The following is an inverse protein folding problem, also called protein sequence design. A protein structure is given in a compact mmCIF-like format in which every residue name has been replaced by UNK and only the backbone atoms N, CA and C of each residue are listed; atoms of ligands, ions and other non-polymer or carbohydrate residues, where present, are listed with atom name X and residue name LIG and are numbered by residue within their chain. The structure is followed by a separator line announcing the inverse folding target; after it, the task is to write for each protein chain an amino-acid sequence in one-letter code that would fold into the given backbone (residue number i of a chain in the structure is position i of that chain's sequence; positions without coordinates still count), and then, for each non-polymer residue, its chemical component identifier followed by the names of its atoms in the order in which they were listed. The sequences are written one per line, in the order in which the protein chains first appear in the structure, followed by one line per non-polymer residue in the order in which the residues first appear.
data_IF_529766841252
#
_entry.id   IF_529766841252
#
_cell.length_a   1.000
_cell.length_b   1.000
_cell.length_c   1.000
_cell.angle_alpha   90.00
_cell.angle_beta   90.00
_cell.angle_gamma   90.00
#
_symmetry.space_group_name_H-M   'P 1'
#
loop_
_entity.id
_entity.type
_entity.pdbx_description
1 polymer ?
#
# COMPACT_ATOMS: atom_id res chain seq x y z
N UNK A 1 6.49 -32.27 1.96
CA UNK A 1 5.40 -31.32 2.20
C UNK A 1 5.64 -30.07 2.83
N UNK A 2 5.77 -29.10 1.81
CA UNK A 2 6.45 -28.06 2.03
C UNK A 2 5.53 -26.67 2.36
N UNK A 3 5.28 -25.72 2.66
CA UNK A 3 4.30 -24.94 2.85
C UNK A 3 4.56 -24.16 1.72
N UNK A 4 3.39 -23.62 0.71
CA UNK A 4 2.80 -22.57 0.14
C UNK A 4 2.55 -21.14 0.49
N UNK A 5 3.92 -20.75 0.77
CA UNK A 5 3.73 -19.68 1.60
C UNK A 5 4.82 -18.47 0.95
N UNK A 6 5.00 -18.52 -0.12
CA UNK A 6 5.97 -17.92 -0.51
C UNK A 6 5.36 -17.66 -2.35
N UNK A 7 4.73 -16.13 -2.52
CA UNK A 7 4.40 -15.26 -3.84
C UNK A 7 3.63 -15.35 -4.84
N UNK A 8 2.47 -14.98 -4.37
CA UNK A 8 1.38 -14.68 -5.40
C UNK A 8 1.53 -13.66 -5.65
N UNK A 9 2.62 -12.58 -6.53
CA UNK A 9 3.13 -11.81 -6.99
C UNK A 9 3.28 -11.57 -8.23
N UNK A 10 2.17 -11.26 -9.17
CA UNK A 10 2.17 -11.25 -10.75
C UNK A 10 3.42 -10.28 -11.07
N UNK A 11 4.51 -11.50 -11.83
CA UNK A 11 5.89 -10.81 -12.64
C UNK A 11 5.69 -9.48 -12.73
N UNK A 12 4.59 -9.59 -13.48
CA UNK A 12 4.70 -7.94 -14.08
C UNK A 12 5.26 -6.84 -13.36
N UNK A 13 4.99 -7.01 -12.00
CA UNK A 13 5.00 -5.48 -11.04
C UNK A 13 6.65 -5.26 -10.88
N UNK A 14 7.32 -6.88 -11.13
CA UNK A 14 8.96 -6.70 -10.91
C UNK A 14 9.80 -6.00 -12.23
N UNK A 15 9.03 -6.01 -13.11
CA UNK A 15 9.25 -5.08 -14.19
C UNK A 15 9.21 -3.68 -14.82
N UNK A 16 8.45 -3.20 -13.54
CA UNK A 16 7.82 -2.04 -14.03
C UNK A 16 9.04 -0.99 -14.19
N UNK A 17 10.12 -1.14 -13.11
CA UNK A 17 11.24 0.09 -13.49
C UNK A 17 11.92 -0.39 -14.57
N UNK A 18 12.22 -1.38 -15.12
CA UNK A 18 12.84 -2.00 -16.01
C UNK A 18 12.28 -1.23 -17.93
N UNK A 19 10.91 -0.57 -17.84
CA UNK A 19 10.47 -0.41 -18.72
C UNK A 19 10.21 1.14 -18.96
N UNK A 20 11.31 1.26 -18.05
CA UNK A 20 11.46 3.21 -18.23
C UNK A 20 12.51 3.92 -19.46
N UNK A 21 12.21 5.03 -19.54
CA UNK A 21 12.89 5.35 -21.58
C UNK A 21 14.05 5.24 -21.08
N UNK A 22 14.65 5.39 -19.83
CA UNK A 22 16.00 5.38 -19.71
C UNK A 22 16.71 4.26 -19.70
N UNK A 23 15.83 3.07 -18.87
CA UNK A 23 16.62 1.48 -18.86
C UNK A 23 16.10 0.80 -20.34
N UNK A 24 14.97 1.41 -21.04
CA UNK A 24 14.97 0.68 -22.46
C UNK A 24 15.86 1.37 -23.08
N UNK A 25 16.90 2.74 -22.79
CA UNK A 25 17.84 3.36 -23.94
C UNK A 25 19.06 2.54 -23.39
N UNK A 26 19.42 2.33 -22.11
CA UNK A 26 20.40 1.52 -22.01
C UNK A 26 20.65 -0.28 -22.33
N UNK A 27 19.25 -0.76 -22.90
CA UNK A 27 19.64 -1.93 -23.31
C UNK A 27 19.37 -1.83 -25.17
N UNK A 28 18.77 -0.79 -25.61
CA UNK A 28 18.70 -0.70 -26.82
C UNK A 28 20.54 0.44 -27.82
N UNK A 29 20.78 0.49 -26.83
CA UNK A 29 22.02 1.36 -27.10
C UNK A 29 23.56 0.51 -27.52
N UNK A 30 22.90 -0.45 -28.22
CA UNK A 30 24.04 -1.47 -29.33
C UNK A 30 24.34 -0.88 -30.47
N UNK A 31 23.01 0.19 -31.02
CA UNK A 31 23.51 0.36 -32.14
C UNK A 31 24.64 2.12 -32.24
N UNK A 32 25.15 1.46 -33.52
CA UNK A 32 26.11 2.63 -33.68
C UNK A 32 25.58 3.76 -34.44
N UNK A 33 26.27 5.18 -34.22
CA UNK A 33 26.43 6.09 -34.72
C UNK A 33 25.53 7.51 -34.48
N UNK A 34 24.85 7.62 -33.40
CA UNK A 34 24.32 8.71 -32.97
C UNK A 34 25.13 9.26 -31.52
N UNK A 35 25.67 10.44 -31.95
CA UNK A 35 26.65 11.00 -30.32
C UNK A 35 25.33 11.11 -29.67
N UNK A 36 25.47 10.42 -28.21
CA UNK A 36 24.74 10.12 -27.54
C UNK A 36 24.52 12.15 -27.07
N UNK A 37 23.54 12.52 -27.30
CA UNK A 37 23.26 13.86 -26.65
C UNK A 37 22.87 13.91 -25.28
N UNK A 38 24.15 14.54 -24.41
CA UNK A 38 23.68 14.61 -22.98
C UNK A 38 22.56 15.37 -22.87
N UNK A 39 21.86 16.00 -22.94
CA UNK A 39 20.49 16.84 -22.53
C UNK A 39 18.89 15.77 -23.09
N UNK A 40 19.70 14.48 -23.92
CA UNK A 40 18.08 13.66 -23.61
C UNK A 40 18.56 12.73 -22.72
N UNK A 41 19.84 12.57 -22.44
CA UNK A 41 20.01 11.46 -21.25
C UNK A 41 19.35 11.87 -19.74
N UNK A 42 19.72 13.65 -19.74
CA UNK A 42 19.58 14.69 -18.81
C UNK A 42 18.25 14.06 -18.39
N UNK A 43 17.09 14.52 -19.89
CA UNK A 43 15.76 13.87 -19.74
C UNK A 43 15.29 13.00 -19.03
N UNK A 44 15.93 11.78 -19.93
CA UNK A 44 15.63 10.41 -19.36
C UNK A 44 15.57 10.18 -17.95
N UNK A 45 16.82 10.45 -17.56
CA UNK A 45 16.75 10.67 -16.05
C UNK A 45 16.16 11.20 -15.06
N UNK A 46 15.71 12.34 -15.27
CA UNK A 46 14.90 13.21 -14.65
C UNK A 46 13.69 12.37 -14.31
N UNK A 47 13.00 11.80 -15.87
CA UNK A 47 12.02 11.56 -15.44
C UNK A 47 11.66 10.04 -14.68
N UNK A 48 13.07 9.09 -14.63
CA UNK A 48 13.59 8.13 -14.31
C UNK A 48 13.52 8.44 -12.95
N UNK A 49 14.03 9.37 -12.20
CA UNK A 49 13.60 9.75 -10.78
C UNK A 49 12.74 9.94 -10.41
N UNK A 50 11.74 10.23 -11.01
CA UNK A 50 10.74 10.99 -10.62
C UNK A 50 9.44 9.59 -10.64
N UNK A 51 9.68 8.76 -11.64
CA UNK A 51 8.97 7.07 -11.98
C UNK A 51 9.71 6.26 -10.35
N UNK A 52 11.03 6.51 -10.20
CA UNK A 52 11.69 5.87 -8.90
C UNK A 52 10.89 6.35 -7.74
N UNK A 53 10.76 7.05 -7.76
CA UNK A 53 10.07 8.47 -6.37
C UNK A 53 8.85 7.95 -6.17
N UNK A 54 7.99 8.13 -7.03
CA UNK A 54 6.60 7.28 -6.76
C UNK A 54 6.58 6.38 -6.83
N UNK A 55 7.08 5.40 -7.77
CA UNK A 55 7.41 3.66 -7.00
C UNK A 55 7.22 3.22 -5.71
N UNK A 56 8.67 4.28 -5.24
CA UNK A 56 9.47 3.76 -3.22
C UNK A 56 8.32 4.37 -2.66
N UNK A 57 7.08 5.25 -3.07
CA UNK A 57 6.24 6.13 -2.29
C UNK A 57 4.72 5.91 -2.57
N UNK A 58 4.85 4.83 -3.29
CA UNK A 58 3.11 4.22 -3.19
C UNK A 58 2.87 3.07 -1.94
N UNK A 59 2.16 3.73 -1.44
CA UNK A 59 1.47 3.05 0.00
C UNK A 59 0.82 2.00 -0.39
N UNK A 60 0.08 1.91 -1.54
CA UNK A 60 -0.57 0.43 -2.58
C UNK A 60 0.35 -0.41 -2.53
N UNK A 61 1.78 -0.35 -2.48
CA UNK A 61 2.84 -1.64 -2.52
C UNK A 61 3.25 -2.04 -1.48
N UNK A 62 3.24 -3.05 -0.79
CA UNK A 62 4.08 -3.49 0.15
C UNK A 62 5.33 -3.27 0.22
N UNK A 63 6.02 -2.65 1.16
CA UNK A 63 7.77 -2.48 1.22
C UNK A 63 8.13 -3.70 0.67
N UNK A 64 7.59 -4.83 0.46
CA UNK A 64 8.70 -5.87 0.49
C UNK A 64 8.27 -6.14 -1.49
N UNK A 65 7.46 -5.77 -2.09
CA UNK A 65 7.62 -5.60 -3.61
C UNK A 65 8.17 -4.30 -4.30
N UNK A 66 8.45 -3.65 -3.33
CA UNK A 66 9.10 -2.13 -3.41
C UNK A 66 10.57 -2.86 -3.63
N UNK A 67 11.00 -3.28 -2.65
CA UNK A 67 12.36 -3.48 -2.48
C UNK A 67 12.59 -4.83 -3.36
N UNK A 68 11.89 -5.95 -3.92
CA UNK A 68 12.06 -6.68 -4.66
C UNK A 68 11.72 -6.03 -5.94
N UNK A 69 11.31 -5.45 -6.92
CA UNK A 69 11.42 -4.66 -8.00
C UNK A 69 12.84 -3.84 -8.27
N UNK A 70 12.99 -2.97 -7.00
CA UNK A 70 14.38 -2.22 -6.90
C UNK A 70 15.70 -2.75 -6.91
N UNK A 71 15.44 -4.07 -6.57
CA UNK A 71 16.99 -4.82 -6.07
C UNK A 71 16.93 -5.52 -7.02
N UNK A 72 15.71 -6.05 -8.25
CA UNK A 72 15.89 -6.79 -9.26
C UNK A 72 16.58 -5.55 -10.62
N UNK A 73 15.54 -4.25 -10.58
CA UNK A 73 16.28 -3.22 -11.18
C UNK A 73 17.61 -3.26 -11.19
N UNK A 74 18.11 -2.54 -9.72
CA UNK A 74 20.20 -2.52 -9.56
C UNK A 74 20.74 -3.78 -9.49
N UNK A 75 20.39 -5.05 -9.91
CA UNK A 75 20.89 -5.89 -10.71
C UNK A 75 20.79 -5.80 -12.28
N UNK A 76 19.73 -5.79 -12.59
CA UNK A 76 20.09 -5.49 -14.08
C UNK A 76 21.23 -4.51 -14.61
N UNK A 77 20.53 -3.05 -14.15
CA UNK A 77 21.81 -1.95 -14.10
C UNK A 77 23.03 -2.65 -14.12
N UNK A 78 23.63 -3.05 -12.72
CA UNK A 78 24.72 -3.26 -13.00
C UNK A 78 25.01 -4.25 -13.72
N UNK A 79 24.71 -5.20 -14.41
CA UNK A 79 24.63 -6.64 -15.35
C UNK A 79 25.31 -5.61 -16.82
N UNK A 80 24.25 -4.47 -16.79
CA UNK A 80 24.58 -3.49 -18.02
C UNK A 80 25.51 -2.67 -18.07
N UNK A 81 26.10 -1.68 -16.60
CA UNK A 81 27.19 -1.68 -16.63
C UNK A 81 28.20 -2.50 -16.64
N UNK A 82 28.48 -3.01 -15.98
CA UNK A 82 29.88 -3.85 -16.34
C UNK A 82 30.04 -4.63 -17.72
N UNK A 83 29.10 -4.70 -18.60
CA UNK A 83 28.84 -5.12 -19.99
C UNK A 83 29.54 -3.32 -21.03
N UNK A 84 29.01 -2.47 -20.34
CA UNK A 84 29.21 -1.09 -21.38
C UNK A 84 30.65 -1.35 -20.84
N UNK A 85 30.91 -1.07 -19.50
CA UNK A 85 32.79 -0.74 -18.84
C UNK A 85 33.16 -0.72 -20.09
N UNK A 86 33.80 -2.43 -20.68
CA UNK A 86 34.19 -2.80 -21.51
C UNK A 86 34.45 -2.25 -22.79
N UNK A 87 33.78 -0.95 -23.07
CA UNK A 87 33.23 -0.72 -24.84
C UNK A 87 33.59 0.95 -24.61
N UNK A 88 33.93 1.57 -23.39
CA UNK A 88 34.63 2.76 -23.31
C UNK A 88 33.49 4.15 -23.42
N UNK A 89 32.04 3.69 -23.39
CA UNK A 89 31.24 4.93 -23.63
C UNK A 89 31.46 5.72 -22.21
N UNK A 90 31.82 6.73 -22.13
CA UNK A 90 31.91 7.76 -20.91
C UNK A 90 31.17 8.45 -19.79
N UNK A 91 29.85 8.51 -21.18
CA UNK A 91 28.88 9.02 -20.63
C UNK A 91 27.33 7.93 -20.39
N UNK A 92 27.63 7.41 -20.86
CA UNK A 92 26.62 6.55 -20.68
C UNK A 92 27.06 5.80 -19.49
N UNK A 93 28.12 5.46 -19.47
CA UNK A 93 28.68 4.44 -17.87
C UNK A 93 28.07 5.74 -16.97
N UNK A 94 28.51 6.76 -17.03
CA UNK A 94 28.41 7.98 -15.48
C UNK A 94 27.06 7.89 -15.32
N UNK A 95 25.57 7.95 -16.21
CA UNK A 95 24.40 7.94 -16.11
C UNK A 95 23.96 6.66 -15.37
N UNK A 96 24.55 5.29 -16.03
CA UNK A 96 24.26 3.99 -15.55
C UNK A 96 24.75 4.14 -13.68
N UNK A 97 25.96 4.36 -13.39
CA UNK A 97 26.35 4.79 -12.17
C UNK A 97 25.53 5.16 -10.84
N UNK A 98 24.91 6.39 -11.65
CA UNK A 98 24.64 7.50 -11.05
C UNK A 98 23.04 6.73 -10.37
N UNK A 99 22.47 6.07 -11.57
CA UNK A 99 20.99 5.09 -11.47
C UNK A 99 21.29 3.97 -10.89
N UNK A 100 22.32 3.55 -10.17
CA UNK A 100 22.58 2.28 -9.46
C UNK A 100 22.58 3.13 -8.07
N UNK A 101 23.50 3.96 -8.35
CA UNK A 101 23.44 5.03 -6.66
C UNK A 101 21.89 5.16 -6.10
N UNK A 102 20.84 5.95 -7.04
CA UNK A 102 20.18 6.23 -7.10
C UNK A 102 19.00 4.81 -6.20
N UNK A 103 19.33 3.99 -7.04
CA UNK A 103 18.51 2.82 -6.86
C UNK A 103 18.78 2.14 -5.62
N UNK A 104 20.06 2.17 -5.06
CA UNK A 104 20.60 1.29 -3.93
C UNK A 104 19.92 2.41 -2.73
N UNK A 105 20.19 4.30 -3.16
CA UNK A 105 20.21 4.67 -1.89
C UNK A 105 18.18 4.23 -2.03
N UNK A 106 17.54 4.24 -2.40
CA UNK A 106 15.84 4.44 -2.24
C UNK A 106 15.94 2.56 -1.55
N UNK A 107 16.83 1.68 -2.25
CA UNK A 107 16.54 0.25 -1.42
C UNK A 107 17.24 0.77 0.04
N UNK A 108 17.99 1.10 -0.11
CA UNK A 108 18.88 1.74 1.78
C UNK A 108 17.65 2.21 2.80
N UNK A 109 17.02 3.03 2.17
CA UNK A 109 16.00 3.90 2.77
C UNK A 109 14.82 2.99 3.46
N UNK A 110 14.18 1.74 2.43
CA UNK A 110 13.35 1.00 2.25
C UNK A 110 14.16 0.33 3.68
N UNK A 111 14.89 -0.25 3.58
CA UNK A 111 15.57 -1.14 4.80
C UNK A 111 15.55 -0.62 6.02
N UNK A 112 15.94 1.05 6.25
CA UNK A 112 15.88 1.65 7.22
C UNK A 112 14.84 1.86 7.81
N UNK A 113 13.38 1.58 6.78
CA UNK A 113 12.20 1.76 7.56
C UNK A 113 11.81 0.45 8.19
N UNK A 114 12.33 -0.69 7.11
CA UNK A 114 11.59 -2.16 8.08
C UNK A 114 12.88 -2.20 9.50
N UNK A 115 13.70 -1.43 9.79
CA UNK A 115 14.72 -1.59 11.11
C UNK A 115 14.20 -0.97 12.14
N UNK A 116 13.61 0.22 11.20
CA UNK A 116 13.45 1.61 12.27
C UNK A 116 12.06 1.33 11.85
N UNK A 117 10.91 0.76 12.24
CA UNK A 117 9.59 1.12 12.32
C UNK A 117 8.80 2.60 12.52
N UNK A 118 9.67 2.81 13.87
CA UNK A 118 9.05 3.73 14.81
C UNK A 118 10.01 5.19 14.95
N UNK A 119 10.79 5.42 13.78
CA UNK A 119 11.94 6.31 13.88
C UNK A 119 11.32 7.25 12.97
N UNK A 120 10.31 7.47 12.67
CA UNK A 120 9.19 8.57 11.83
C UNK A 120 10.46 9.39 10.91
N UNK A 121 11.36 8.35 10.28
CA UNK A 121 12.53 9.11 9.18
C UNK A 121 11.53 9.34 8.11
N UNK A 122 10.58 8.58 7.65
CA UNK A 122 9.26 9.18 6.47
C UNK A 122 8.40 9.38 7.55
N UNK A 123 7.06 10.49 7.65
CA UNK A 123 6.07 10.79 7.55
C UNK A 123 5.28 9.32 7.61
N UNK A 124 4.45 8.93 8.84
CA UNK A 124 3.43 8.04 8.99
C UNK A 124 2.21 8.72 7.71
N UNK A 125 2.60 8.34 6.37
CA UNK A 125 0.99 8.50 5.65
C UNK A 125 0.70 6.72 6.47
N UNK A 126 -0.50 8.13 7.00
CA UNK A 126 -1.44 7.29 7.99
C UNK A 126 -2.58 7.55 6.80
N UNK A 127 -3.00 6.27 6.32
CA UNK A 127 -4.14 6.19 5.47
C UNK A 127 -5.15 7.16 6.15
N UNK A 128 -5.41 8.20 6.11
CA UNK A 128 -6.51 8.27 6.55
C UNK A 128 -7.67 8.07 6.12
N UNK A 129 -8.47 7.64 6.39
CA UNK A 129 -9.22 6.44 5.74
C UNK A 129 -10.21 7.54 5.28
N UNK A 130 -10.83 7.52 4.04
CA UNK A 130 -11.70 8.34 3.46
C UNK A 130 -13.59 8.24 4.06
N UNK A 131 -13.71 7.58 4.86
CA UNK A 131 -14.97 6.95 5.34
C UNK A 131 -15.02 8.29 6.31
N UNK A 132 -16.36 8.47 7.03
CA UNK A 132 -16.22 9.19 8.45
C UNK A 132 -17.68 9.09 8.58
N UNK A 133 -18.26 9.46 10.08
CA UNK A 133 -19.68 8.80 10.54
C UNK A 133 -20.15 9.96 10.11
N UNK A 134 -21.82 9.87 9.37
CA UNK A 134 -22.30 10.77 9.65
C UNK A 134 -22.97 11.66 10.74
N UNK A 135 -23.38 13.13 10.57
CA UNK A 135 -23.55 13.44 11.72
C UNK A 135 -25.32 13.19 12.09
N UNK A 136 -25.63 12.47 11.36
CA UNK A 136 -27.15 11.74 11.68
C UNK A 136 -27.01 10.47 12.18
N UNK A 137 -25.89 10.30 12.68
CA UNK A 137 -25.83 8.97 12.76
C UNK A 137 -24.81 9.22 14.44
N UNK A 138 -25.40 8.14 15.76
CA UNK A 138 -24.83 8.48 16.93
C UNK A 138 -23.40 7.12 16.75
N UNK A 139 -22.53 7.36 17.72
CA UNK A 139 -21.91 5.97 18.35
C UNK A 139 -22.47 4.66 18.57
N UNK A 140 -24.05 5.00 19.24
CA UNK A 140 -24.32 4.43 20.19
C UNK A 140 -25.38 3.26 19.05
N UNK A 141 -25.60 3.71 17.97
CA UNK A 141 -26.43 3.40 16.67
C UNK A 141 -25.32 2.44 15.84
N UNK A 142 -24.29 3.06 15.34
CA UNK A 142 -22.84 2.36 15.00
C UNK A 142 -22.43 0.85 16.13
N UNK A 143 -22.95 0.93 17.57
CA UNK A 143 -22.46 -0.24 18.11
C UNK A 143 -23.52 -1.21 18.07
N UNK A 144 -24.87 -1.22 18.12
CA UNK A 144 -26.00 -1.84 17.98
C UNK A 144 -25.76 -2.54 16.93
N UNK A 145 -25.34 -1.42 15.33
CA UNK A 145 -25.23 -2.46 14.34
C UNK A 145 -23.74 -3.66 14.29
N UNK A 146 -22.46 -2.97 14.88
CA UNK A 146 -21.38 -3.63 14.82
C UNK A 146 -21.70 -4.89 15.95
N UNK A 147 -22.40 -4.88 17.16
CA UNK A 147 -22.84 -5.67 17.78
C UNK A 147 -23.31 -6.96 17.19
N UNK A 148 -24.72 -6.46 16.48
CA UNK A 148 -25.62 -7.49 16.06
C UNK A 148 -24.72 -8.26 14.98
N UNK A 149 -24.12 -7.27 13.92
CA UNK A 149 -23.11 -8.07 13.15
C UNK A 149 -22.20 -9.33 13.68
N UNK A 150 -21.69 -9.01 14.81
CA UNK A 150 -20.74 -10.09 15.71
C UNK A 150 -21.49 -10.93 16.49
N UNK A 151 -22.86 -10.49 16.70
CA UNK A 151 -23.68 -11.86 17.04
C UNK A 151 -23.89 -12.67 16.10
N UNK A 152 -24.02 -12.67 14.84
CA UNK A 152 -24.15 -13.76 14.09
C UNK A 152 -23.19 -14.10 13.30
N UNK A 153 -21.71 -13.64 13.59
CA UNK A 153 -20.50 -13.62 13.74
C UNK A 153 -19.97 -13.87 12.12
N UNK A 154 -20.65 -12.46 11.94
CA UNK A 154 -20.46 -11.59 10.42
C UNK A 154 -18.90 -11.66 10.39
N UNK A 155 -18.39 -11.80 11.57
CA UNK A 155 -16.71 -11.10 11.80
C UNK A 155 -16.02 -12.30 12.08
N UNK A 156 -14.49 -12.38 11.53
CA UNK A 156 -13.87 -13.63 11.74
C UNK A 156 -11.86 -12.85 11.65
N UNK A 157 -11.37 -13.35 12.29
CA UNK A 157 -9.98 -13.41 11.85
C UNK A 157 -9.82 -14.01 10.45
N UNK A 158 -8.19 -13.62 10.02
CA UNK A 158 -8.36 -14.03 9.10
C UNK A 158 -7.99 -15.54 8.09
N UNK A 159 -7.48 -16.26 10.16
CA UNK A 159 -7.13 -17.56 10.21
C UNK A 159 -9.07 -18.66 10.16
N UNK A 160 -10.20 -17.53 10.06
CA UNK A 160 -11.18 -18.04 9.83
C UNK A 160 -11.81 -18.05 11.66
N UNK A 161 -11.20 -17.57 12.48
CA UNK A 161 -11.45 -17.59 14.10
C UNK A 161 -12.27 -16.86 14.07
N UNK A 162 -12.93 -17.48 15.84
CA UNK A 162 -13.96 -16.08 16.15
C UNK A 162 -12.90 -15.47 16.45
N UNK A 163 -13.33 -13.83 16.05
CA UNK A 163 -13.07 -12.58 16.88
C UNK A 163 -13.66 -11.68 17.99
N UNK A 164 -12.68 -11.23 18.57
CA UNK A 164 -13.33 -10.49 19.80
C UNK A 164 -14.04 -9.30 19.39
N UNK A 165 -15.30 -9.12 20.08
CA UNK A 165 -15.86 -7.29 20.12
C UNK A 165 -15.43 -6.08 20.11
N UNK A 166 -13.92 -6.46 21.28
CA UNK A 166 -13.36 -5.26 21.29
C UNK A 166 -12.56 -4.89 20.29
N UNK A 167 -11.53 -6.16 19.49
CA UNK A 167 -11.02 -5.90 18.13
C UNK A 167 -12.05 -5.28 17.04
N UNK A 168 -13.00 -6.13 17.37
CA UNK A 168 -14.44 -5.26 15.99
C UNK A 168 -14.20 -3.42 16.18
N UNK A 169 -14.51 -3.40 17.51
CA UNK A 169 -14.55 -2.01 17.96
C UNK A 169 -13.52 -0.88 17.23
N UNK A 170 -12.32 -1.20 17.86
CA UNK A 170 -11.22 -0.58 17.27
C UNK A 170 -10.70 -0.90 15.73
N UNK A 171 -10.88 -1.82 15.50
CA UNK A 171 -10.63 -1.56 13.71
C UNK A 171 -11.81 -0.86 13.43
N UNK A 172 -12.82 -0.59 13.99
CA UNK A 172 -14.03 0.57 13.44
C UNK A 172 -13.98 1.81 13.54
N UNK A 173 -13.07 2.02 14.96
CA UNK A 173 -12.84 3.52 15.31
C UNK A 173 -11.58 3.50 14.41
N UNK A 174 -10.49 3.24 13.95
CA UNK A 174 -9.57 3.25 12.68
C UNK A 174 -10.41 3.59 11.57
N UNK A 175 -11.36 3.13 11.10
CA UNK A 175 -11.54 3.26 9.53
C UNK A 175 -12.58 4.34 9.67
N UNK A 176 -13.37 5.03 10.72
CA UNK A 176 -14.25 5.89 10.93
C UNK A 176 -13.61 7.52 11.47
N UNK A 177 -12.23 7.00 11.98
CA UNK A 177 -12.24 8.43 12.55
C UNK A 177 -12.31 8.80 13.83
N UNK A 178 -13.01 7.70 14.83
CA UNK A 178 -14.12 8.30 15.72
C UNK A 178 -13.37 7.67 17.24
N UNK A 179 -13.88 7.99 18.47
CA UNK A 179 -13.83 7.07 19.53
C UNK A 179 -15.02 7.23 20.28
N UNK A 180 -15.11 5.49 20.30
CA UNK A 180 -15.98 4.53 21.01
C UNK A 180 -15.91 4.42 22.76
N UNK A 181 -15.60 5.19 23.28
CA UNK A 181 -15.42 4.89 24.78
C UNK A 181 -16.58 4.05 25.57
N UNK A 182 -16.38 3.54 26.04
CA UNK A 182 -17.58 2.85 26.97
C UNK A 182 -18.43 1.66 26.19
N UNK A 183 -18.27 1.26 25.08
CA UNK A 183 -18.27 0.30 24.15
C UNK A 183 -19.02 -0.91 24.99
N UNK A 184 -18.63 -1.62 25.86
CA UNK A 184 -19.41 -2.32 27.11
C UNK A 184 -20.86 -1.76 27.70
N UNK A 185 -20.96 -0.71 28.05
CA UNK A 185 -22.01 -0.35 28.49
C UNK A 185 -23.20 0.27 27.31
N UNK A 186 -22.59 0.31 25.90
CA UNK A 186 -23.51 0.40 24.72
C UNK A 186 -23.95 -0.83 24.23
N UNK A 187 -22.94 -2.14 24.33
CA UNK A 187 -23.22 -3.54 24.15
C UNK A 187 -24.41 -3.68 25.48
N UNK A 188 -24.26 -3.39 26.39
CA UNK A 188 -25.53 -3.59 27.67
C UNK A 188 -26.29 -2.99 27.59
N UNK A 189 -26.35 -1.94 27.44
CA UNK A 189 -27.95 -1.16 26.98
C UNK A 189 -28.32 -1.30 25.72
N UNK A 190 -27.72 -1.85 24.57
CA UNK A 190 -28.25 -2.75 23.29
C UNK A 190 -29.03 -3.89 23.90
N UNK A 191 -28.75 -5.00 24.45
CA UNK A 191 -28.75 -6.16 24.85
C UNK A 191 -30.37 -5.83 25.91
N UNK A 192 -30.33 -4.68 26.76
CA UNK A 192 -30.78 -4.81 28.13
C UNK A 192 -31.83 -3.54 27.97
N UNK A 193 -32.46 -3.21 26.60
CA UNK A 193 -33.43 -2.13 26.75
C UNK A 193 -34.94 -2.85 26.50
N UNK A 194 -35.77 -2.89 27.49
CA UNK A 194 -37.35 -3.23 27.90
C UNK A 194 -37.95 -3.27 27.08
N UNK A 195 -37.93 -1.85 25.87
CA UNK A 195 -39.30 -1.66 25.24
C UNK A 195 -38.90 -0.68 24.00
N UNK A 196 -37.99 -0.81 23.15
CA UNK A 196 -36.96 -0.78 21.90
C UNK A 196 -35.82 -1.21 21.95
N UNK A 197 -35.46 -2.30 21.56
CA UNK A 197 -34.15 -3.57 21.44
C UNK A 197 -33.70 -2.95 20.37
N UNK A 198 -34.40 -2.38 19.40
CA UNK A 198 -33.30 -2.42 18.21
C UNK A 198 -33.71 -1.46 17.20
N UNK A 199 -34.10 0.11 17.50
CA UNK A 199 -34.55 1.26 16.96
C UNK A 199 -33.50 1.27 15.73
N UNK A 200 -32.36 1.47 15.82
CA UNK A 200 -31.20 1.78 14.46
C UNK A 200 -31.35 0.32 13.20
N UNK A 201 -31.48 -0.70 13.89
CA UNK A 201 -31.68 -2.07 13.00
C UNK A 201 -33.00 -1.73 12.28
N UNK A 202 -34.60 -1.69 12.92
CA UNK A 202 -35.61 -1.24 12.73
C UNK A 202 -35.53 -0.23 11.43
N UNK A 203 -34.66 1.07 11.25
CA UNK A 203 -34.28 1.98 10.74
C UNK A 203 -33.80 1.44 9.21
N UNK A 204 -32.65 0.53 9.22
CA UNK A 204 -31.77 -0.03 8.07
C UNK A 204 -32.85 -1.39 7.41
N UNK A 205 -33.80 -2.09 8.10
CA UNK A 205 -34.56 -2.60 7.32
C UNK A 205 -35.91 -1.94 6.81
N UNK A 206 -36.39 -0.45 7.29
CA UNK A 206 -37.36 0.13 6.78
C UNK A 206 -36.49 0.95 5.16
N UNK A 207 -35.22 1.12 5.29
CA UNK A 207 -34.60 2.04 4.30
C UNK A 207 -34.27 0.76 3.41
N UNK A 208 -33.89 -0.32 3.58
CA UNK A 208 -33.69 -1.37 2.52
C UNK A 208 -35.45 -1.72 1.47
N UNK A 209 -36.08 -1.65 2.77
CA UNK A 209 -37.50 -1.98 1.72
C UNK A 209 -38.09 -0.87 0.89
N UNK A 210 -38.07 0.22 1.83
CA UNK A 210 -38.47 1.56 0.61
C UNK A 210 -37.35 1.60 -0.92
N UNK A 211 -36.52 1.20 -0.87
CA UNK A 211 -35.52 1.10 -1.70
C UNK A 211 -35.73 -0.17 -3.00
N UNK A 212 -36.23 -1.45 -2.10
CA UNK A 212 -36.93 -2.56 -3.03
C UNK A 212 -37.87 -2.41 -3.70
N UNK A 213 -38.85 -1.50 -2.94
CA UNK A 213 -39.88 -0.89 -3.36
C UNK A 213 -40.40 0.28 -5.11
N UNK A 214 -39.10 0.89 -4.77
CA UNK A 214 -38.64 1.61 -6.09
C UNK A 214 -37.86 0.83 -7.24
#
# INVERSE_FOLDING_TARGET
MAPDFLFNLKPTAMYTLLKTGLLLFFRESDLPTGTVSEAHLSELFEEFIQELTAYSSDDRRSIIERLRCMSFTLGQVSLLEKRKNRISESLLTDYMVRTLFLIDTEVRLLHLRLRYPQSGIVPEVKIESPLYLSKDLTVTDLVELLYALHLIGAFRKSDGSRIEFSVVIHTFEEVLHIRIKNYERFKNAAVNRKIRLTGFLDQLKAALTERSQR
#
